data_IF_827366209823
#
_entry.id   IF_827366209823
#
_cell.length_a   1.000
_cell.length_b   1.000
_cell.length_c   1.000
_cell.angle_alpha   90.00
_cell.angle_beta   90.00
_cell.angle_gamma   90.00
#
_symmetry.space_group_name_H-M   'P 1'
#
loop_
_entity.id
_entity.type
_entity.pdbx_description
1 polymer ?
#
# COMPACT_ATOMS: atom_id res chain seq x y z
N UNK A 1 9.05 14.32 -6.76
CA UNK A 1 9.72 14.39 -5.53
C UNK A 1 8.77 14.26 -3.99
N UNK A 2 8.17 13.46 -3.59
CA UNK A 2 7.45 12.97 -2.57
C UNK A 2 7.01 11.77 -2.24
N UNK A 3 7.51 11.08 -1.38
CA UNK A 3 7.19 9.57 -0.96
C UNK A 3 5.90 9.66 -0.16
N UNK A 4 5.32 8.85 -0.43
CA UNK A 4 3.69 8.20 0.45
C UNK A 4 3.21 9.20 0.62
N UNK A 5 3.52 10.42 -0.04
CA UNK A 5 2.31 11.70 -0.31
C UNK A 5 3.04 12.83 1.08
N UNK A 6 3.46 12.49 1.88
CA UNK A 6 3.74 13.45 2.70
C UNK A 6 5.71 13.59 2.71
N UNK A 7 6.34 12.89 2.58
CA UNK A 7 7.44 13.05 2.94
C UNK A 7 8.29 13.37 1.45
N UNK A 8 9.10 14.55 1.77
CA UNK A 8 10.12 14.92 0.72
C UNK A 8 11.27 14.24 0.68
N UNK A 9 11.23 14.14 -0.82
CA UNK A 9 12.41 13.03 -1.13
C UNK A 9 13.77 14.01 -0.59
N UNK A 10 14.85 12.99 -0.11
CA UNK A 10 15.78 13.93 0.38
C UNK A 10 16.55 14.67 -0.37
N UNK A 11 17.07 14.04 -1.81
CA UNK A 11 18.07 15.09 -2.72
C UNK A 11 16.72 16.24 -3.79
N UNK A 12 15.58 15.72 -3.75
CA UNK A 12 15.15 16.15 -4.73
C UNK A 12 13.53 17.13 -4.40
N UNK A 13 13.60 16.82 -2.91
CA UNK A 13 11.87 17.43 -2.08
C UNK A 13 12.60 19.08 -2.31
N UNK A 14 13.77 19.94 -2.63
CA UNK A 14 13.44 21.18 -2.30
C UNK A 14 13.04 21.67 -3.95
N UNK A 15 12.82 20.93 -4.90
CA UNK A 15 12.56 21.33 -6.12
C UNK A 15 11.32 21.64 -6.05
N UNK A 16 10.05 20.77 -5.56
CA UNK A 16 9.13 20.58 -5.88
C UNK A 16 8.25 20.20 -4.27
N UNK A 17 7.30 20.77 -4.21
CA UNK A 17 6.41 20.30 -3.02
C UNK A 17 5.27 19.37 -3.30
N UNK A 18 5.47 18.61 -2.10
CA UNK A 18 4.25 17.34 -2.32
C UNK A 18 2.82 17.52 -3.10
N UNK A 19 2.56 18.42 -2.75
CA UNK A 19 1.02 19.26 -3.21
C UNK A 19 1.20 18.97 -4.55
N UNK A 20 2.32 19.23 -5.57
CA UNK A 20 2.15 18.95 -6.94
C UNK A 20 2.23 17.52 -7.57
N UNK A 21 2.17 16.63 -6.70
CA UNK A 21 1.99 15.09 -6.85
C UNK A 21 0.86 14.51 -6.62
N UNK A 22 0.54 13.57 -7.12
CA UNK A 22 -0.70 12.52 -6.81
C UNK A 22 -0.37 11.46 -5.66
N UNK A 23 -1.15 11.86 -4.70
CA UNK A 23 -0.85 10.96 -3.36
C UNK A 23 -1.21 9.39 -3.85
N UNK A 24 -0.46 8.57 -2.91
CA UNK A 24 -1.14 7.24 -2.95
C UNK A 24 -2.41 7.19 -2.23
N UNK A 25 -2.99 6.57 -3.14
CA UNK A 25 -4.66 5.91 -2.14
C UNK A 25 -4.87 4.95 -1.24
N UNK A 26 -3.21 4.02 -1.29
CA UNK A 26 -3.53 3.56 0.29
C UNK A 26 -1.91 2.67 0.78
N UNK A 27 -1.59 3.94 1.79
CA UNK A 27 0.03 3.94 1.85
C UNK A 27 0.09 2.63 2.52
N UNK A 28 1.42 1.71 2.35
CA UNK A 28 1.73 0.10 3.17
C UNK A 28 2.62 0.61 4.34
N UNK A 29 3.03 -0.39 4.83
CA UNK A 29 4.17 -0.55 5.85
C UNK A 29 4.97 -0.68 5.45
N UNK A 30 6.36 0.49 6.05
CA UNK A 30 7.57 0.45 5.41
C UNK A 30 8.16 -1.18 5.44
N UNK A 31 8.66 -0.89 3.88
CA UNK A 31 9.51 -2.43 3.41
C UNK A 31 8.84 -3.78 3.61
N UNK A 32 7.41 -3.85 3.51
CA UNK A 32 6.38 -4.92 3.36
C UNK A 32 6.36 -5.75 2.49
N UNK A 33 7.49 -5.16 1.46
CA UNK A 33 7.71 -5.79 -0.07
C UNK A 33 6.36 -6.73 -0.84
N UNK A 34 5.32 -5.55 -0.94
CA UNK A 34 4.03 -6.10 -1.89
C UNK A 34 4.24 -6.47 -2.92
N UNK A 35 4.46 -7.75 -3.50
CA UNK A 35 4.38 -8.79 -4.80
C UNK A 35 3.47 -8.17 -6.09
N UNK A 36 2.14 -7.40 -5.32
CA UNK A 36 1.03 -7.96 -6.32
C UNK A 36 -0.56 -7.57 -5.30
N UNK A 37 -1.51 -6.75 -5.93
CA UNK A 37 -2.51 -6.84 -5.28
C UNK A 37 -3.72 -7.24 -6.44
N UNK A 38 -5.03 -7.51 -5.67
CA UNK A 38 -6.02 -8.64 -6.81
C UNK A 38 -7.30 -7.48 -6.35
N UNK A 39 -7.91 -6.99 -6.98
CA UNK A 39 -9.66 -6.89 -6.80
C UNK A 39 -10.31 -7.89 -6.67
N UNK A 40 -11.06 -8.37 -5.63
CA UNK A 40 -11.63 -9.57 -5.31
C UNK A 40 -13.35 -9.59 -5.56
N UNK A 41 -13.58 -9.55 -6.72
CA UNK A 41 -15.02 -9.88 -7.41
C UNK A 41 -15.95 -11.24 -7.33
N UNK A 42 -15.12 -11.92 -6.81
CA UNK A 42 -15.99 -13.56 -6.64
C UNK A 42 -16.51 -13.98 -5.10
N UNK A 43 -17.36 -15.22 -5.03
CA UNK A 43 -17.84 -15.43 -4.16
C UNK A 43 -17.77 -16.64 -3.22
N UNK A 44 -16.47 -17.14 -3.39
CA UNK A 44 -16.12 -18.15 -2.69
C UNK A 44 -15.40 -17.52 -1.38
N UNK A 45 -15.40 -16.38 -0.82
CA UNK A 45 -15.07 -16.27 0.29
C UNK A 45 -15.99 -15.31 0.93
N UNK A 46 -15.76 -15.26 2.32
CA UNK A 46 -17.51 -14.46 2.97
C UNK A 46 -17.91 -13.26 2.25
N UNK A 47 -19.09 -12.45 2.76
CA UNK A 47 -19.52 -11.01 2.08
C UNK A 47 -18.33 -9.99 2.54
N UNK A 48 -18.01 -9.78 3.59
CA UNK A 48 -16.91 -9.52 3.98
C UNK A 48 -15.38 -8.90 3.14
N UNK A 49 -15.43 -9.85 2.11
CA UNK A 49 -14.00 -9.91 1.49
C UNK A 49 -14.54 -9.36 -0.06
N UNK A 50 -15.97 -9.29 -0.30
CA UNK A 50 -16.02 -9.16 -1.78
C UNK A 50 -16.18 -7.41 -1.95
N UNK A 51 -15.82 -7.30 -3.35
CA UNK A 51 -15.67 -6.28 -3.75
C UNK A 51 -14.29 -5.72 -3.26
N UNK A 52 -13.60 -6.25 -2.59
CA UNK A 52 -12.45 -5.79 -1.69
C UNK A 52 -11.09 -5.91 -2.48
N UNK A 53 -10.08 -5.78 -2.13
CA UNK A 53 -8.64 -5.38 -2.66
C UNK A 53 -7.88 -6.91 -1.62
N UNK A 54 -7.08 -8.02 -1.86
CA UNK A 54 -6.37 -8.44 -1.31
C UNK A 54 -4.45 -7.89 -1.57
N UNK A 55 -4.00 -7.71 -0.86
CA UNK A 55 -2.19 -7.52 -1.21
C UNK A 55 -1.52 -8.19 -0.32
N UNK A 56 -0.46 -9.14 -1.24
CA UNK A 56 -0.09 -10.34 -1.12
C UNK A 56 1.53 -9.44 -0.17
N UNK A 57 2.29 -9.32 0.93
CA UNK A 57 2.98 -8.79 1.32
C UNK A 57 4.00 -9.66 1.97
N UNK A 58 5.23 -9.81 0.87
CA UNK A 58 6.58 -10.76 1.43
C UNK A 58 7.34 -10.88 2.70
N UNK A 59 7.13 -9.41 2.64
CA UNK A 59 7.55 -8.95 4.20
C UNK A 59 9.32 -8.38 4.14
N UNK A 60 9.45 -7.74 5.29
CA UNK A 60 10.48 -6.99 5.63
C UNK A 60 12.07 -7.55 4.99
N UNK A 61 12.89 -7.46 4.25
CA UNK A 61 14.49 -8.19 4.83
C UNK A 61 15.27 -7.00 5.51
N UNK A 62 15.02 -5.64 5.05
CA UNK A 62 15.36 -4.10 5.54
C UNK A 62 14.83 -3.69 6.66
N UNK A 63 14.85 -4.61 8.09
CA UNK A 63 14.35 -3.77 9.43
C UNK A 63 14.46 -4.47 10.61
N UNK A 64 15.13 -3.97 11.59
CA UNK A 64 15.60 -4.89 12.81
C UNK A 64 13.95 -5.47 13.47
N UNK A 65 12.93 -4.78 13.27
CA UNK A 65 11.56 -5.70 13.92
C UNK A 65 10.68 -6.29 12.08
N UNK A 66 10.77 -7.34 11.77
CA UNK A 66 9.96 -7.64 10.86
C UNK A 66 8.75 -7.53 10.73
N UNK A 67 8.40 -7.06 9.62
CA UNK A 67 6.59 -6.75 9.15
C UNK A 67 6.44 -7.34 7.57
N UNK A 68 5.15 -7.55 7.58
CA UNK A 68 4.41 -8.26 6.30
C UNK A 68 4.76 -9.54 6.34
N UNK A 69 5.12 -10.30 5.52
CA UNK A 69 4.50 -11.65 5.58
C UNK A 69 3.14 -12.45 5.56
N UNK A 70 2.46 -11.77 5.09
CA UNK A 70 0.80 -11.43 5.27
C UNK A 70 0.38 -11.45 3.53
N UNK A 71 -1.33 -11.85 3.96
CA UNK A 71 -2.06 -11.22 2.71
C UNK A 71 -3.21 -9.90 3.28
N UNK A 72 -3.05 -8.74 3.01
CA UNK A 72 -3.82 -7.78 3.69
C UNK A 72 -5.32 -7.34 2.51
N UNK A 73 -6.00 -6.94 3.52
CA UNK A 73 -7.16 -6.73 2.61
C UNK A 73 -7.32 -4.70 3.17
N UNK A 74 -7.66 -4.37 1.67
CA UNK A 74 -7.46 -2.81 1.50
C UNK A 74 -9.26 -3.08 1.49
N UNK A 75 -10.11 -1.95 2.40
CA UNK A 75 -11.38 -1.85 1.98
C UNK A 75 -11.61 -0.41 1.63
N UNK A 76 -12.53 -1.21 0.33
CA UNK A 76 -13.25 0.44 -0.23
C UNK A 76 -14.46 0.38 -0.22
N UNK A 77 -15.02 1.70 0.26
CA UNK A 77 -15.86 2.86 0.28
C UNK A 77 -16.94 2.49 -0.84
N UNK A 78 -18.53 2.18 -0.58
CA UNK A 78 -19.28 2.63 -1.32
C UNK A 78 -19.56 1.46 -2.80
N UNK A 79 -19.31 0.02 -2.37
CA UNK A 79 -19.78 -0.84 -2.94
C UNK A 79 -21.16 -1.00 -2.51
#
# INVERSE_FOLDING_TARGET
YCHGGTIADPEFGSKHKCEEFTPPAQNLGPHVASLGMRFYTGTQFPARYRDQIFIAEHGSWNRSKKIGYRVTVVRIDGN
#
